data_IF_169286525029
#
_entry.id   IF_169286525029
#
_cell.length_a   1.000
_cell.length_b   1.000
_cell.length_c   1.000
_cell.angle_alpha   90.00
_cell.angle_beta   90.00
_cell.angle_gamma   90.00
#
_symmetry.space_group_name_H-M   'P 1'
#
loop_
_entity.id
_entity.type
_entity.pdbx_description
1 polymer ?
#
# COMPACT_ATOMS: atom_id res chain seq x y z
N UNK A 1 -145.66 -34.71 -101.93
CA UNK A 1 -147.07 -34.99 -100.99
C UNK A 1 -146.77 -34.26 -100.27
N UNK A 2 -146.91 -32.78 -99.94
CA UNK A 2 -148.41 -32.36 -99.65
C UNK A 2 -147.81 -31.53 -98.60
N UNK A 3 -148.38 -30.06 -98.31
CA UNK A 3 -149.06 -28.94 -98.01
C UNK A 3 -149.60 -28.82 -96.39
N UNK A 4 -149.45 -28.26 -95.94
CA UNK A 4 -150.24 -26.81 -95.22
C UNK A 4 -151.38 -27.56 -94.21
N UNK A 5 -151.81 -25.88 -93.69
CA UNK A 5 -151.79 -24.92 -93.41
C UNK A 5 -152.35 -24.49 -92.10
N UNK A 6 -151.75 -23.48 -91.28
CA UNK A 6 -152.61 -22.59 -90.80
C UNK A 6 -153.55 -21.81 -90.34
N UNK A 7 -154.45 -20.96 -89.86
CA UNK A 7 -153.53 -19.61 -89.34
C UNK A 7 -154.69 -19.19 -88.59
N UNK A 8 -153.86 -18.23 -87.38
CA UNK A 8 -154.37 -16.63 -86.70
C UNK A 8 -155.46 -16.70 -86.15
N UNK A 9 -156.05 -15.93 -84.88
CA UNK A 9 -154.72 -14.79 -84.66
C UNK A 9 -156.02 -13.97 -83.93
N UNK A 10 -155.02 -12.75 -83.00
CA UNK A 10 -155.09 -11.52 -81.93
C UNK A 10 -156.08 -11.27 -80.93
N UNK A 11 -155.33 -11.05 -80.04
CA UNK A 11 -155.49 -9.60 -79.20
C UNK A 11 -156.21 -9.55 -77.89
N UNK A 12 -155.30 -8.93 -76.90
CA UNK A 12 -156.10 -8.07 -75.79
C UNK A 12 -157.20 -7.96 -74.52
N UNK A 13 -157.03 -8.37 -74.15
CA UNK A 13 -157.17 -6.80 -72.49
C UNK A 13 -158.36 -8.07 -70.94
N UNK A 14 -157.76 -7.10 -70.16
CA UNK A 14 -158.65 -7.37 -68.55
C UNK A 14 -159.04 -8.86 -67.89
N UNK A 15 -157.82 -8.64 -67.07
CA UNK A 15 -158.08 -8.50 -65.47
C UNK A 15 -158.75 -9.75 -65.03
N UNK A 16 -158.34 -10.59 -63.54
CA UNK A 16 -159.07 -10.91 -62.46
C UNK A 16 -157.97 -12.14 -61.83
N UNK A 17 -156.45 -11.97 -61.64
CA UNK A 17 -156.12 -11.44 -60.38
C UNK A 17 -156.43 -12.69 -59.17
N UNK A 18 -155.72 -13.35 -58.93
CA UNK A 18 -154.69 -13.18 -57.37
C UNK A 18 -155.33 -14.57 -56.51
N UNK A 19 -154.29 -15.28 -56.25
CA UNK A 19 -154.12 -16.10 -55.13
C UNK A 19 -152.75 -15.82 -54.51
N UNK A 20 -151.87 -16.56 -55.19
CA UNK A 20 -150.04 -17.59 -55.08
C UNK A 20 -149.21 -16.39 -54.92
N UNK A 21 -149.22 -15.30 -54.79
CA UNK A 21 -148.45 -14.20 -54.76
C UNK A 21 -147.07 -14.59 -53.50
N UNK A 22 -147.51 -14.93 -52.41
CA UNK A 22 -146.63 -14.52 -50.90
C UNK A 22 -145.62 -15.64 -51.37
N UNK A 23 -145.65 -17.13 -51.85
CA UNK A 23 -144.63 -18.50 -51.65
C UNK A 23 -143.08 -17.82 -52.29
N UNK A 24 -143.57 -17.04 -53.69
CA UNK A 24 -142.30 -16.81 -54.02
C UNK A 24 -141.11 -15.33 -53.51
N UNK A 25 -142.26 -14.83 -52.84
CA UNK A 25 -141.50 -13.95 -52.12
C UNK A 25 -140.76 -13.91 -50.99
N UNK A 26 -141.33 -15.21 -50.13
CA UNK A 26 -140.74 -15.88 -48.89
C UNK A 26 -139.54 -17.02 -49.55
N UNK A 27 -139.57 -17.28 -50.57
CA UNK A 27 -138.53 -18.10 -51.40
C UNK A 27 -137.14 -17.28 -51.28
N UNK A 28 -137.54 -16.40 -52.27
CA UNK A 28 -135.86 -15.39 -52.48
C UNK A 28 -135.41 -14.69 -51.43
N UNK A 29 -136.68 -14.14 -50.50
CA UNK A 29 -136.11 -13.47 -49.08
C UNK A 29 -135.56 -14.99 -48.14
N UNK A 30 -135.25 -15.90 -48.49
CA UNK A 30 -134.78 -17.13 -47.87
C UNK A 30 -133.36 -17.42 -48.36
N UNK A 31 -133.50 -17.66 -49.63
CA UNK A 31 -132.11 -17.64 -50.30
C UNK A 31 -131.64 -16.35 -50.11
N UNK A 32 -131.53 -14.60 -49.68
CA UNK A 32 -130.73 -13.88 -49.77
C UNK A 32 -130.43 -14.00 -48.25
N UNK A 33 -131.14 -14.54 -47.25
CA UNK A 33 -130.74 -15.06 -45.95
C UNK A 33 -130.00 -15.53 -45.59
N UNK A 34 -129.67 -16.95 -46.47
CA UNK A 34 -128.69 -17.86 -46.41
C UNK A 34 -127.39 -17.28 -47.21
N UNK A 35 -128.04 -16.77 -48.42
CA UNK A 35 -126.66 -16.14 -49.21
C UNK A 35 -125.87 -15.31 -48.11
N UNK A 36 -126.61 -14.22 -47.28
CA UNK A 36 -125.92 -13.60 -46.19
C UNK A 36 -125.81 -13.95 -44.90
N UNK A 37 -126.44 -15.21 -44.74
CA UNK A 37 -125.47 -16.18 -43.15
C UNK A 37 -124.15 -16.74 -43.91
N UNK A 38 -124.06 -17.39 -45.30
CA UNK A 38 -123.00 -17.85 -45.97
C UNK A 38 -122.02 -16.87 -46.14
N UNK A 39 -122.61 -15.15 -46.63
CA UNK A 39 -121.27 -14.69 -46.58
C UNK A 39 -120.67 -14.27 -45.19
N UNK A 40 -121.82 -14.08 -44.47
CA UNK A 40 -121.36 -13.25 -42.75
C UNK A 40 -120.30 -14.74 -42.09
N UNK A 41 -120.46 -16.38 -42.57
CA UNK A 41 -119.48 -17.04 -41.98
C UNK A 41 -118.55 -17.15 -42.55
N UNK A 42 -118.17 -16.98 -44.10
CA UNK A 42 -117.41 -17.13 -44.76
C UNK A 42 -115.99 -15.96 -44.29
N UNK A 43 -116.64 -14.68 -44.01
CA UNK A 43 -115.88 -13.25 -43.53
C UNK A 43 -115.32 -13.89 -41.98
N UNK A 44 -116.34 -14.34 -41.18
CA UNK A 44 -115.74 -14.76 -40.03
C UNK A 44 -114.31 -15.77 -40.11
N UNK A 45 -114.81 -16.84 -41.09
CA UNK A 45 -113.89 -17.79 -41.78
C UNK A 45 -112.26 -17.12 -41.53
N UNK A 46 -112.18 -15.97 -42.50
CA UNK A 46 -111.26 -15.10 -43.10
C UNK A 46 -111.12 -14.83 -42.32
N UNK A 47 -111.59 -13.93 -40.97
CA UNK A 47 -111.04 -12.95 -39.53
C UNK A 47 -110.32 -13.49 -38.92
N UNK A 48 -110.97 -14.96 -38.67
CA UNK A 48 -110.34 -15.82 -37.67
C UNK A 48 -108.92 -16.34 -38.30
N UNK A 49 -109.11 -16.54 -39.64
CA UNK A 49 -107.80 -17.46 -39.85
C UNK A 49 -106.68 -16.13 -40.38
N UNK A 50 -106.76 -15.14 -40.73
CA UNK A 50 -106.07 -14.06 -40.56
C UNK A 50 -106.02 -13.15 -38.90
N UNK A 51 -106.70 -13.58 -38.20
CA UNK A 51 -106.34 -13.30 -36.55
C UNK A 51 -105.19 -14.20 -36.28
N UNK A 52 -105.65 -15.83 -36.56
CA UNK A 52 -104.51 -16.67 -36.44
C UNK A 52 -103.14 -16.56 -37.09
N UNK A 53 -103.24 -16.12 -38.20
CA UNK A 53 -101.74 -15.77 -38.69
C UNK A 53 -101.07 -14.39 -38.33
N UNK A 54 -101.87 -13.91 -37.79
CA UNK A 54 -100.84 -12.53 -37.28
C UNK A 54 -100.68 -12.56 -35.99
N UNK A 55 -101.54 -13.73 -35.32
CA UNK A 55 -101.14 -13.93 -34.00
C UNK A 55 -100.03 -14.52 -33.24
N UNK A 56 -99.34 -15.66 -34.38
CA UNK A 56 -98.55 -16.47 -34.63
C UNK A 56 -97.33 -15.60 -34.72
N UNK A 57 -97.35 -15.04 -36.30
CA UNK A 57 -96.56 -13.97 -36.59
C UNK A 57 -95.83 -13.38 -35.44
N UNK A 58 -97.05 -12.03 -34.78
CA UNK A 58 -96.59 -11.26 -33.79
C UNK A 58 -95.90 -12.25 -32.40
N UNK A 59 -95.68 -13.28 -32.33
CA UNK A 59 -95.63 -14.26 -31.15
C UNK A 59 -94.11 -14.98 -31.45
N UNK A 60 -93.57 -15.09 -32.51
CA UNK A 60 -92.57 -14.87 -33.53
C UNK A 60 -91.64 -13.53 -33.65
N UNK A 61 -92.52 -13.38 -34.19
CA UNK A 61 -91.53 -11.65 -34.30
C UNK A 61 -91.23 -11.19 -32.67
N UNK A 62 -92.07 -11.67 -31.80
CA UNK A 62 -91.80 -11.26 -30.29
C UNK A 62 -90.84 -11.81 -29.46
N UNK A 63 -90.47 -13.56 -29.60
CA UNK A 63 -89.65 -14.21 -29.54
C UNK A 63 -88.22 -13.78 -30.48
N UNK A 64 -87.96 -13.53 -31.27
CA UNK A 64 -87.11 -12.74 -31.98
C UNK A 64 -86.64 -11.77 -31.61
N UNK A 65 -87.63 -10.69 -31.58
CA UNK A 65 -87.17 -9.76 -30.42
C UNK A 65 -86.24 -9.80 -29.21
N UNK A 66 -86.71 -10.21 -28.66
CA UNK A 66 -86.16 -11.27 -27.11
C UNK A 66 -84.77 -11.34 -27.70
N UNK A 67 -84.76 -12.36 -28.21
CA UNK A 67 -83.34 -13.52 -28.72
C UNK A 67 -82.42 -12.30 -28.87
N UNK A 68 -82.76 -11.31 -29.82
CA UNK A 68 -82.07 -10.78 -30.51
C UNK A 68 -81.57 -9.57 -29.12
N UNK A 69 -82.26 -8.87 -28.38
CA UNK A 69 -82.57 -8.15 -27.34
C UNK A 69 -81.34 -8.81 -26.41
N UNK A 70 -81.08 -10.06 -25.71
CA UNK A 70 -80.75 -10.65 -25.15
C UNK A 70 -79.14 -10.91 -25.67
N UNK A 71 -78.96 -11.31 -27.36
CA UNK A 71 -78.33 -11.44 -27.62
C UNK A 71 -76.96 -10.17 -27.83
N UNK A 72 -78.05 -9.51 -28.20
CA UNK A 72 -77.14 -7.53 -28.21
C UNK A 72 -76.77 -7.46 -26.97
N UNK A 73 -77.33 -7.49 -25.64
CA UNK A 73 -76.88 -7.51 -24.14
C UNK A 73 -75.87 -8.25 -23.75
N UNK A 74 -75.89 -9.46 -24.20
CA UNK A 74 -74.81 -10.64 -23.87
C UNK A 74 -73.51 -9.93 -24.65
N UNK A 75 -73.52 -9.66 -25.72
CA UNK A 75 -72.32 -9.37 -27.11
C UNK A 75 -71.92 -7.97 -25.97
N UNK A 76 -72.91 -6.87 -25.53
CA UNK A 76 -72.01 -5.45 -24.86
C UNK A 76 -71.71 -5.79 -23.82
N UNK A 77 -71.93 -6.48 -23.06
CA UNK A 77 -71.56 -7.92 -21.82
C UNK A 77 -70.37 -8.14 -21.51
N UNK A 78 -69.83 -9.02 -22.79
CA UNK A 78 -68.70 -9.56 -23.45
C UNK A 78 -67.75 -8.79 -23.59
N UNK A 79 -68.34 -7.84 -24.34
CA UNK A 79 -67.27 -6.83 -25.31
C UNK A 79 -67.13 -5.98 -24.40
N UNK A 80 -67.84 -5.62 -23.30
CA UNK A 80 -67.15 -5.05 -22.17
C UNK A 80 -66.00 -5.53 -21.07
N UNK A 81 -66.36 -6.32 -20.57
CA UNK A 81 -65.67 -7.82 -19.78
C UNK A 81 -64.43 -7.75 -20.51
N UNK A 82 -64.29 -8.04 -21.87
CA UNK A 82 -62.88 -8.33 -22.47
C UNK A 82 -62.21 -7.10 -23.27
N UNK A 83 -62.78 -5.77 -23.46
CA UNK A 83 -62.37 -4.48 -23.87
C UNK A 83 -61.52 -3.85 -22.65
N UNK A 84 -62.08 -3.84 -21.56
CA UNK A 84 -61.49 -2.96 -20.49
C UNK A 84 -60.70 -3.50 -20.25
N UNK A 85 -60.30 -4.93 -19.70
CA UNK A 85 -58.89 -5.12 -19.27
C UNK A 85 -57.98 -5.01 -19.99
N UNK A 86 -58.33 -5.69 -21.39
CA UNK A 86 -57.58 -5.41 -22.33
C UNK A 86 -56.77 -4.35 -22.85
N UNK A 87 -57.29 -3.20 -22.67
CA UNK A 87 -57.06 -2.16 -22.63
C UNK A 87 -55.91 -1.35 -21.36
N UNK A 88 -56.23 -1.74 -20.26
CA UNK A 88 -56.02 -1.90 -19.26
C UNK A 88 -54.17 -2.23 -19.11
N UNK A 89 -54.17 -3.61 -19.55
CA UNK A 89 -52.99 -4.42 -20.08
C UNK A 89 -51.90 -3.51 -21.55
N UNK A 90 -52.60 -2.75 -22.14
CA UNK A 90 -52.28 -2.38 -22.95
C UNK A 90 -51.42 -0.93 -22.18
N UNK A 91 -52.45 -0.18 -21.82
CA UNK A 91 -51.88 0.90 -21.08
C UNK A 91 -50.88 0.28 -19.68
N UNK A 92 -50.71 -0.55 -18.95
CA UNK A 92 -49.96 -0.66 -18.07
C UNK A 92 -48.70 -0.90 -19.32
N UNK A 93 -48.70 -1.83 -20.18
CA UNK A 93 -47.91 -2.19 -21.23
C UNK A 93 -46.34 -1.00 -21.80
N UNK A 94 -47.80 -0.10 -22.15
CA UNK A 94 -47.16 1.33 -22.78
C UNK A 94 -46.52 2.03 -21.50
N UNK A 95 -47.10 2.15 -20.26
CA UNK A 95 -46.04 2.60 -18.95
C UNK A 95 -44.58 2.53 -18.96
N UNK A 96 -44.48 0.88 -18.78
CA UNK A 96 -43.81 0.03 -18.69
C UNK A 96 -42.57 0.05 -19.92
N UNK A 97 -42.76 0.33 -21.07
CA UNK A 97 -42.04 0.40 -22.06
C UNK A 97 -41.69 1.87 -22.45
N UNK A 98 -42.61 2.77 -21.54
CA UNK A 98 -42.29 4.75 -21.39
C UNK A 98 -41.22 4.70 -20.22
N UNK A 99 -41.30 3.68 -19.13
CA UNK A 99 -40.20 3.50 -18.47
C UNK A 99 -41.11 3.82 -17.13
N UNK A 100 -42.32 4.14 -16.98
CA UNK A 100 -43.16 4.57 -15.81
C UNK A 100 -43.24 2.89 -15.42
N UNK A 101 -42.44 2.53 -14.00
CA UNK A 101 -42.50 1.89 -13.00
C UNK A 101 -43.46 1.95 -11.89
N UNK A 102 -43.43 3.10 -11.82
CA UNK A 102 -44.17 3.88 -10.73
C UNK A 102 -45.37 3.31 -10.61
N UNK A 103 -46.68 3.02 -11.17
CA UNK A 103 -47.75 2.43 -12.06
C UNK A 103 -48.23 1.43 -11.44
N UNK A 104 -48.85 1.69 -10.32
CA UNK A 104 -49.78 0.45 -9.84
C UNK A 104 -50.70 -0.32 -11.08
N UNK A 105 -50.64 -1.48 -11.27
CA UNK A 105 -51.17 -1.88 -12.06
C UNK A 105 -52.65 -2.85 -11.29
N UNK A 106 -53.55 -2.00 -11.49
CA UNK A 106 -54.73 -2.19 -11.03
C UNK A 106 -55.69 -3.86 -11.49
N UNK A 107 -55.33 -4.93 -10.97
CA UNK A 107 -55.92 -6.74 -11.10
C UNK A 107 -57.40 -6.35 -10.51
N UNK A 108 -58.41 -6.33 -11.60
CA UNK A 108 -59.67 -6.88 -11.93
C UNK A 108 -59.97 -8.18 -12.19
N UNK A 109 -60.73 -8.96 -11.67
CA UNK A 109 -61.79 -9.89 -12.41
C UNK A 109 -60.51 -11.37 -11.86
N UNK A 110 -61.70 -12.09 -12.17
CA UNK A 110 -60.95 -13.50 -11.91
C UNK A 110 -60.61 -14.73 -13.35
N UNK A 111 -61.15 -13.99 -14.41
CA UNK A 111 -60.94 -14.66 -15.68
C UNK A 111 -59.49 -14.58 -16.12
N UNK A 112 -59.25 -15.15 -17.44
CA UNK A 112 -57.71 -14.94 -18.29
C UNK A 112 -56.72 -13.69 -17.97
N UNK A 113 -58.53 -12.55 -17.97
CA UNK A 113 -57.74 -11.02 -18.64
C UNK A 113 -56.70 -10.47 -17.25
N UNK A 114 -58.01 -11.13 -15.78
CA UNK A 114 -57.43 -11.09 -14.70
C UNK A 114 -56.23 -11.59 -13.89
N UNK A 115 -56.19 -12.82 -14.74
CA UNK A 115 -54.64 -13.70 -14.25
C UNK A 115 -53.43 -13.00 -15.43
N UNK A 116 -53.74 -12.62 -16.62
CA UNK A 116 -52.58 -11.52 -17.26
C UNK A 116 -52.31 -10.12 -16.76
N UNK A 117 -53.15 -9.38 -16.10
CA UNK A 117 -53.06 -8.38 -15.31
C UNK A 117 -52.00 -8.40 -13.92
N UNK A 118 -52.39 -9.72 -13.54
CA UNK A 118 -51.81 -9.57 -12.72
C UNK A 118 -50.32 -10.53 -13.09
N UNK A 119 -50.08 -11.38 -13.89
CA UNK A 119 -49.16 -11.09 -14.07
C UNK A 119 -47.87 -10.39 -14.61
N UNK A 120 -48.61 -9.10 -15.45
CA UNK A 120 -47.80 -8.18 -15.72
C UNK A 120 -48.04 -7.26 -14.43
N UNK A 121 -48.64 -6.95 -13.33
CA UNK A 121 -48.03 -6.49 -12.33
C UNK A 121 -47.07 -7.19 -11.47
N UNK A 122 -46.80 -8.09 -11.38
CA UNK A 122 -46.02 -8.77 -10.88
C UNK A 122 -44.37 -8.99 -11.52
N UNK A 123 -44.30 -8.50 -13.26
CA UNK A 123 -43.67 -8.24 -14.05
C UNK A 123 -43.06 -6.73 -13.63
N UNK A 124 -44.24 -5.72 -13.61
CA UNK A 124 -43.58 -4.51 -12.74
C UNK A 124 -42.91 -4.33 -11.89
N UNK A 125 -43.75 -4.81 -10.84
CA UNK A 125 -42.81 -5.07 -9.32
C UNK A 125 -41.65 -5.56 -9.62
N UNK A 126 -41.03 -6.89 -10.25
CA UNK A 126 -40.08 -7.36 -10.14
C UNK A 126 -38.97 -6.47 -11.02
N UNK A 127 -39.27 -5.88 -11.88
CA UNK A 127 -38.37 -5.13 -12.80
C UNK A 127 -37.84 -4.07 -12.16
N UNK A 128 -38.95 -3.34 -10.90
CA UNK A 128 -38.98 -2.03 -10.17
C UNK A 128 -37.90 -2.72 -9.02
N UNK A 129 -38.08 -3.81 -8.58
CA UNK A 129 -37.46 -4.25 -6.95
C UNK A 129 -35.64 -4.63 -7.97
N UNK A 130 -35.51 -5.02 -9.24
CA UNK A 130 -34.42 -5.28 -9.59
C UNK A 130 -33.66 -4.25 -10.27
N UNK A 131 -34.56 -3.05 -10.69
CA UNK A 131 -33.65 -1.48 -11.16
C UNK A 131 -33.18 -0.88 -9.82
N UNK A 132 -34.00 -1.15 -8.49
CA UNK A 132 -33.89 -0.53 -7.67
C UNK A 132 -32.43 -0.97 -7.17
N UNK A 133 -32.40 -2.55 -6.78
CA UNK A 133 -31.19 -2.80 -6.57
C UNK A 133 -29.76 -2.60 -7.51
N UNK A 134 -29.85 -2.52 -8.48
CA UNK A 134 -29.16 -2.35 -9.53
C UNK A 134 -28.75 -0.57 -9.22
N UNK A 135 -29.41 0.01 -8.69
CA UNK A 135 -29.30 1.43 -8.40
C UNK A 135 -28.53 1.91 -7.33
N UNK A 136 -28.90 1.08 -5.93
CA UNK A 136 -27.97 1.30 -5.02
C UNK A 136 -26.83 0.44 -5.06
N UNK A 137 -26.64 -0.62 -5.97
CA UNK A 137 -25.02 -0.97 -6.24
C UNK A 137 -24.49 -0.50 -6.92
N UNK A 138 -25.03 0.36 -8.10
CA UNK A 138 -24.34 1.31 -8.83
C UNK A 138 -23.53 2.18 -7.85
N UNK A 139 -24.80 2.89 -6.93
CA UNK A 139 -24.26 4.01 -5.94
C UNK A 139 -22.80 3.62 -4.86
N UNK A 140 -23.03 2.37 -4.83
CA UNK A 140 -22.31 1.72 -3.86
C UNK A 140 -20.80 1.82 -4.16
N UNK A 141 -20.78 1.56 -5.90
CA UNK A 141 -20.00 1.41 -6.36
C UNK A 141 -19.36 2.67 -6.77
N UNK A 142 -20.02 3.67 -7.61
CA UNK A 142 -19.58 4.78 -7.10
C UNK A 142 -19.08 5.88 -5.97
N UNK A 143 -19.12 5.07 -4.49
CA UNK A 143 -18.84 5.89 -3.42
C UNK A 143 -17.83 5.13 -2.93
N UNK A 144 -17.75 3.68 -3.49
CA UNK A 144 -16.43 3.09 -2.96
C UNK A 144 -15.28 3.39 -4.17
N UNK A 145 -15.78 4.16 -5.39
CA UNK A 145 -14.39 4.64 -6.46
C UNK A 145 -13.90 5.83 -5.93
N UNK A 146 -14.93 6.87 -5.35
CA UNK A 146 -14.62 8.09 -4.25
C UNK A 146 -13.80 7.74 -3.18
N UNK A 147 -13.99 6.65 -2.99
CA UNK A 147 -12.63 6.71 -1.61
C UNK A 147 -11.83 6.06 -1.99
N UNK A 148 -11.29 4.88 -2.92
CA UNK A 148 -10.27 4.43 -4.02
C UNK A 148 -9.39 5.56 -4.39
N UNK A 149 -9.77 6.34 -4.76
CA UNK A 149 -9.61 7.83 -5.79
C UNK A 149 -8.67 8.45 -4.48
N UNK A 150 -9.46 8.62 -3.23
CA UNK A 150 -8.80 9.31 -2.62
C UNK A 150 -7.68 8.76 -1.88
N UNK A 151 -8.02 7.51 -1.98
CA UNK A 151 -6.34 6.57 -1.03
C UNK A 151 -5.48 6.37 -2.17
N UNK A 152 -5.48 6.81 -3.29
CA UNK A 152 -4.79 6.35 -4.50
C UNK A 152 -3.79 8.16 -3.94
N UNK A 153 -4.74 8.65 -4.17
CA UNK A 153 -4.07 10.09 -3.74
C UNK A 153 -3.10 10.15 -2.29
N UNK A 154 -3.61 9.13 -1.47
CA UNK A 154 -2.49 9.06 -0.25
C UNK A 154 -1.42 7.92 -0.71
N UNK A 155 -1.26 7.04 -1.83
CA UNK A 155 -0.46 6.56 -2.36
C UNK A 155 0.34 7.03 -2.95
N UNK A 156 0.17 7.98 -3.89
CA UNK A 156 1.06 9.17 -4.87
C UNK A 156 2.17 9.85 -3.73
N UNK A 157 1.10 10.67 -2.86
CA UNK A 157 2.06 11.57 -1.82
C UNK A 157 2.57 11.22 -1.23
N UNK A 158 2.68 9.21 -0.23
CA UNK A 158 3.50 8.87 0.31
C UNK A 158 4.92 7.85 -0.80
N UNK A 159 4.64 7.66 -1.87
CA UNK A 159 5.66 7.11 -2.49
C UNK A 159 6.21 8.41 -2.98
N UNK A 160 6.09 9.70 -3.50
CA UNK A 160 6.76 10.73 -3.42
C UNK A 160 7.58 11.25 -2.28
N UNK A 161 7.39 10.75 -0.96
CA UNK A 161 8.10 10.88 0.36
C UNK A 161 8.99 9.56 0.47
N UNK A 162 8.46 8.69 0.13
CA UNK A 162 9.73 7.56 -0.19
C UNK A 162 10.78 8.16 -0.91
N UNK A 163 10.53 8.78 -2.37
CA UNK A 163 11.41 9.03 -3.86
C UNK A 163 12.26 9.96 -2.56
N UNK A 164 12.01 10.91 -1.88
CA UNK A 164 12.42 12.08 -1.51
C UNK A 164 13.49 11.36 -0.18
N UNK A 165 13.06 10.35 0.60
CA UNK A 165 13.71 9.94 1.64
C UNK A 165 14.74 9.03 1.23
N UNK A 166 14.52 8.36 0.16
CA UNK A 166 15.68 6.85 -0.79
C UNK A 166 16.45 8.10 -1.75
N UNK A 167 16.46 9.58 -1.65
CA UNK A 167 17.49 10.12 -2.24
C UNK A 167 18.59 10.82 -1.42
N UNK A 168 17.85 11.46 -0.08
CA UNK A 168 18.37 11.87 0.90
C UNK A 168 19.11 10.48 1.53
N UNK A 169 18.78 9.24 1.53
CA UNK A 169 19.76 8.04 2.21
C UNK A 169 20.41 7.89 1.15
N UNK A 170 20.48 7.91 -0.04
CA UNK A 170 21.39 7.77 -1.44
C UNK A 170 22.47 8.78 -1.08
N UNK A 171 22.81 9.93 -1.15
CA UNK A 171 23.55 10.78 -0.56
C UNK A 171 24.15 11.03 0.63
N UNK A 172 23.79 10.41 1.45
CA UNK A 172 24.02 9.99 2.78
C UNK A 172 25.33 9.10 2.87
N UNK A 173 24.90 8.02 2.16
CA UNK A 173 25.31 6.78 1.48
C UNK A 173 26.60 6.71 1.04
N UNK A 174 26.53 7.91 -0.26
CA UNK A 174 27.73 8.43 -0.88
C UNK A 174 28.56 9.16 0.04
N UNK A 175 28.53 9.67 1.09
CA UNK A 175 29.40 10.70 1.86
C UNK A 175 29.73 9.92 2.89
N UNK A 176 29.06 8.32 2.90
CA UNK A 176 29.50 7.27 3.94
C UNK A 176 30.91 6.73 3.61
N UNK A 177 30.57 6.63 2.26
CA UNK A 177 31.45 5.89 1.30
C UNK A 177 32.78 6.12 0.61
N UNK A 178 32.73 7.54 0.94
CA UNK A 178 33.79 8.30 0.33
C UNK A 178 34.65 8.55 1.97
N UNK A 179 33.98 8.78 3.26
CA UNK A 179 34.21 8.71 4.61
C UNK A 179 35.28 7.34 4.89
N UNK A 180 34.94 6.27 4.63
CA UNK A 180 35.23 4.87 4.87
C UNK A 180 36.56 4.69 3.99
N UNK A 181 36.44 4.90 2.63
CA UNK A 181 37.66 5.08 1.68
C UNK A 181 38.84 5.79 2.01
N UNK A 182 38.45 6.77 2.78
CA UNK A 182 39.32 7.64 3.16
C UNK A 182 39.92 7.37 4.61
N UNK A 183 39.14 6.67 5.66
CA UNK A 183 39.21 6.09 6.53
C UNK A 183 40.87 4.89 5.92
N UNK A 184 40.40 4.14 5.21
CA UNK A 184 40.93 3.16 4.63
C UNK A 184 42.48 3.24 4.35
N UNK A 185 42.45 4.50 3.57
CA UNK A 185 43.84 5.46 2.65
C UNK A 185 44.05 5.74 4.24
N UNK A 186 43.85 6.23 4.75
CA UNK A 186 44.42 7.30 6.10
C UNK A 186 45.10 6.18 7.31
N UNK A 187 44.50 4.56 7.13
CA UNK A 187 45.12 4.07 8.32
C UNK A 187 46.28 2.96 7.35
N UNK A 188 46.02 2.98 6.23
CA UNK A 188 47.71 2.52 4.91
C UNK A 188 47.99 3.37 5.31
N UNK A 189 47.90 4.69 5.48
CA UNK A 189 49.59 6.01 5.61
C UNK A 189 49.65 5.84 6.94
N UNK A 190 49.08 6.08 7.99
CA UNK A 190 49.09 5.56 9.88
C UNK A 190 50.34 4.30 9.77
N UNK A 191 50.05 3.20 8.87
CA UNK A 191 51.12 2.12 8.84
C UNK A 191 52.01 1.99 8.58
N UNK A 192 52.23 2.78 7.18
CA UNK A 192 53.56 3.25 6.76
C UNK A 192 54.45 4.43 7.90
N UNK A 193 53.80 5.31 7.96
CA UNK A 193 54.24 5.96 9.19
C UNK A 193 54.88 5.12 10.49
N UNK A 194 54.39 4.73 11.41
CA UNK A 194 54.59 3.51 12.06
C UNK A 194 55.61 2.52 11.59
N UNK A 195 55.89 2.44 11.13
CA UNK A 195 57.12 1.13 10.59
C UNK A 195 57.87 2.14 10.27
N UNK A 196 58.01 3.31 9.86
CA UNK A 196 59.35 4.08 9.24
C UNK A 196 59.69 4.40 10.67
N UNK A 197 58.69 5.01 12.14
CA UNK A 197 59.19 5.48 13.36
C UNK A 197 59.67 3.91 14.09
N UNK A 198 59.56 3.35 13.83
CA UNK A 198 59.65 1.55 14.35
C UNK A 198 61.25 1.36 13.72
N UNK A 199 61.71 1.55 12.54
CA UNK A 199 62.68 1.86 12.02
C UNK A 199 63.67 2.43 12.96
N UNK A 200 63.28 3.79 13.24
CA UNK A 200 63.86 5.03 13.76
C UNK A 200 64.19 4.30 15.04
N UNK A 201 63.41 4.21 15.70
CA UNK A 201 63.98 3.64 17.18
C UNK A 201 64.43 2.59 17.24
N UNK A 202 64.90 1.69 16.02
CA UNK A 202 65.32 0.33 16.46
C UNK A 202 67.09 0.95 16.09
N UNK A 203 67.19 1.81 14.74
CA UNK A 203 68.46 2.56 15.03
C UNK A 203 68.93 3.42 16.03
N UNK A 204 68.08 3.83 16.44
CA UNK A 204 68.56 4.96 17.87
C UNK A 204 69.00 3.64 18.86
N UNK A 205 67.78 2.57 19.43
CA UNK A 205 68.38 1.82 20.16
C UNK A 205 70.14 0.84 19.61
N UNK A 206 70.04 1.00 18.41
CA UNK A 206 71.69 0.42 18.13
C UNK A 206 72.32 1.26 18.43
N UNK A 207 72.56 2.58 18.06
CA UNK A 207 73.61 3.78 18.32
C UNK A 207 73.54 4.00 19.91
N UNK A 208 72.27 4.10 20.76
CA UNK A 208 72.76 3.31 22.52
C UNK A 208 73.36 2.08 22.50
N UNK A 209 73.66 1.21 22.20
CA UNK A 209 74.13 -0.14 22.02
C UNK A 209 75.59 -0.04 21.86
N UNK A 210 76.29 1.05 20.71
CA UNK A 210 77.03 1.29 20.64
C UNK A 210 77.95 2.48 22.00
N UNK A 211 77.03 3.33 21.93
CA UNK A 211 77.44 4.37 23.25
C UNK A 211 78.00 3.38 24.25
N UNK A 212 76.76 2.33 24.90
CA UNK A 212 77.38 1.62 26.03
C UNK A 212 78.29 0.39 26.10
N UNK A 213 78.84 0.20 24.88
CA UNK A 213 80.23 -0.63 24.97
C UNK A 213 81.19 0.32 24.67
N UNK A 214 81.15 1.58 24.06
CA UNK A 214 82.35 2.51 24.34
C UNK A 214 82.39 3.14 25.62
N UNK A 215 81.48 3.36 26.40
CA UNK A 215 81.45 3.56 28.08
C UNK A 215 82.21 2.40 28.79
N UNK A 216 81.89 0.81 28.93
CA UNK A 216 82.07 -0.09 29.17
C UNK A 216 83.96 -0.17 28.87
N UNK A 217 84.19 -0.07 27.37
CA UNK A 217 85.53 0.55 27.09
C UNK A 217 86.73 1.56 27.82
N UNK A 218 85.90 2.42 27.91
CA UNK A 218 86.50 3.17 29.08
C UNK A 218 86.23 3.19 30.44
N UNK A 219 85.49 2.39 30.77
CA UNK A 219 85.82 2.29 32.24
C UNK A 219 86.96 0.88 32.21
N UNK A 220 86.92 0.10 31.62
CA UNK A 220 87.98 -1.01 31.37
C UNK A 220 88.99 -0.18 31.25
N UNK A 221 89.39 0.93 30.05
CA UNK A 221 90.69 1.25 30.21
C UNK A 221 91.39 2.40 31.84
N UNK A 222 90.27 2.85 31.97
CA UNK A 222 90.40 3.75 33.16
C UNK A 222 90.53 2.99 34.41
N UNK A 223 90.22 1.49 34.78
CA UNK A 223 90.78 0.53 35.59
C UNK A 223 91.90 0.27 35.26
N UNK A 224 92.39 0.15 34.71
CA UNK A 224 94.30 -0.50 34.09
C UNK A 224 94.90 0.87 34.31
N UNK A 225 94.55 2.24 34.00
CA UNK A 225 95.08 3.23 34.48
C UNK A 225 95.68 3.27 35.96
N UNK A 226 94.52 2.99 36.80
CA UNK A 226 94.29 3.01 38.28
C UNK A 226 95.58 1.69 38.80
N UNK A 227 95.36 0.72 38.00
CA UNK A 227 96.03 -0.61 38.19
C UNK A 227 98.12 -0.25 38.25
N UNK A 228 98.15 0.36 36.78
CA UNK A 228 99.55 1.16 36.91
C UNK A 228 100.21 2.67 37.93
N UNK A 229 98.90 3.23 38.03
CA UNK A 229 98.96 3.93 38.85
C UNK A 229 99.62 3.83 40.12
N UNK A 230 98.96 2.86 40.46
CA UNK A 230 98.81 1.75 41.81
C UNK A 230 100.41 1.41 41.50
N UNK A 231 101.12 0.69 41.10
CA UNK A 231 102.45 0.12 40.41
C UNK A 231 103.18 1.71 40.75
N UNK A 232 103.17 2.73 39.83
CA UNK A 232 104.09 3.91 40.38
C UNK A 232 104.56 4.29 41.68
N UNK A 233 102.85 4.55 42.62
CA UNK A 233 103.03 4.90 43.73
C UNK A 233 104.04 3.67 44.46
N UNK A 234 103.69 2.59 43.88
CA UNK A 234 104.58 1.41 44.81
C UNK A 234 106.23 1.90 44.79
N UNK A 235 106.53 2.35 43.27
CA UNK A 235 107.74 2.39 43.07
C UNK A 235 108.73 3.62 43.65
N UNK A 236 107.72 4.83 43.84
CA UNK A 236 107.68 6.12 44.20
C UNK A 236 108.21 5.94 45.72
N UNK A 237 107.40 4.89 46.36
CA UNK A 237 107.91 4.64 47.83
C UNK A 237 108.99 3.68 48.41
N UNK A 238 108.62 2.42 47.35
CA UNK A 238 109.93 1.93 47.18
C UNK A 238 111.29 2.72 47.13
N UNK A 239 111.29 3.84 45.99
CA UNK A 239 112.82 4.97 46.02
C UNK A 239 112.82 5.61 47.14
N UNK A 240 111.52 6.05 47.76
CA UNK A 240 111.51 6.44 48.81
C UNK A 240 112.39 6.08 50.06
N UNK A 241 112.16 4.85 50.65
CA UNK A 241 112.94 3.82 51.55
C UNK A 241 114.50 3.96 50.98
N UNK A 242 114.85 3.74 49.66
CA UNK A 242 115.82 3.22 49.23
C UNK A 242 116.90 4.86 49.55
N UNK A 243 116.14 5.90 49.09
CA UNK A 243 116.90 7.04 49.36
C UNK A 243 117.25 7.55 51.17
N UNK A 244 116.22 6.94 51.75
CA UNK A 244 116.23 6.91 53.37
C UNK A 244 117.61 6.34 53.38
N UNK A 245 117.57 4.86 52.83
CA UNK A 245 118.66 4.21 53.59
C UNK A 245 119.93 4.52 53.11
N UNK A 246 120.23 5.52 51.66
CA UNK A 246 121.11 6.14 51.33
C UNK A 246 121.71 7.21 51.90
N UNK A 247 120.37 8.07 52.59
CA UNK A 247 121.17 9.14 53.36
C UNK A 247 121.38 8.64 55.05
N UNK A 248 121.00 7.67 55.38
CA UNK A 248 121.77 7.10 56.68
C UNK A 248 123.31 6.48 56.16
N UNK A 249 123.62 5.91 55.45
CA UNK A 249 124.54 5.37 55.12
C UNK A 249 125.45 6.67 54.63
N UNK A 250 125.35 7.55 54.24
CA UNK A 250 126.02 8.91 53.81
C UNK A 250 125.95 9.44 55.14
N UNK A 251 124.99 9.43 55.95
CA UNK A 251 125.18 10.30 57.51
C UNK A 251 126.50 9.11 58.21
N UNK A 252 126.50 7.96 57.85
CA UNK A 252 127.71 7.01 58.64
C UNK A 252 129.12 7.23 57.54
N UNK A 253 128.87 7.23 56.77
CA UNK A 253 130.74 7.55 56.27
C UNK A 253 131.13 9.41 56.52
N UNK A 254 130.24 10.07 57.27
CA UNK A 254 130.83 11.49 57.64
C UNK A 254 131.12 12.20 56.38
N UNK A 255 132.23 12.89 56.59
CA UNK A 255 132.56 13.87 56.04
C UNK A 255 132.55 13.38 54.12
N UNK A 256 133.52 12.23 54.17
CA UNK A 256 133.45 11.86 52.67
C UNK A 256 131.98 11.48 51.97
N UNK A 257 130.68 11.34 53.04
CA UNK A 257 129.28 11.28 52.13
C UNK A 257 128.63 12.22 52.42
N UNK A 258 128.92 13.33 52.27
CA UNK A 258 127.88 14.53 52.56
C UNK A 258 127.27 15.05 51.24
N UNK A 259 128.23 14.77 49.90
CA UNK A 259 127.93 15.05 48.80
C UNK A 259 126.75 13.76 48.23
N UNK A 260 126.57 12.64 48.77
CA UNK A 260 125.92 11.85 48.54
C UNK A 260 124.67 11.99 49.44
N UNK A 261 124.85 12.46 50.69
CA UNK A 261 123.43 12.49 51.50
C UNK A 261 122.46 13.86 50.88
N UNK A 262 123.41 14.67 50.24
CA UNK A 262 122.38 15.84 49.46
C UNK A 262 121.43 15.33 47.64
N UNK A 263 122.12 14.36 47.17
CA UNK A 263 121.52 13.48 46.42
C UNK A 263 120.49 12.75 46.94
N UNK A 264 120.80 11.82 47.99
CA UNK A 264 119.72 11.20 48.53
C UNK A 264 118.50 12.08 49.15
N UNK A 265 118.60 12.94 49.36
CA UNK A 265 117.54 14.28 50.11
C UNK A 265 117.00 14.22 48.76
N UNK A 266 117.54 14.78 47.68
CA UNK A 266 116.77 15.28 46.60
C UNK A 266 115.91 14.18 45.83
N UNK A 267 116.82 12.76 46.00
CA UNK A 267 115.86 12.20 45.37
C UNK A 267 114.71 10.70 46.29
N UNK A 268 115.02 11.70 47.40
CA UNK A 268 113.77 11.36 48.45
C UNK A 268 112.65 12.75 48.45
N UNK A 269 112.51 13.48 48.30
CA UNK A 269 112.27 14.67 47.65
C UNK A 269 111.35 14.10 46.64
N UNK A 270 112.38 13.63 45.29
CA UNK A 270 111.75 13.69 44.04
C UNK A 270 110.73 12.33 44.38
N UNK A 271 110.94 11.68 45.17
CA UNK A 271 110.12 10.12 45.30
C UNK A 271 108.57 10.42 46.34
N UNK A 272 108.65 11.20 46.87
CA UNK A 272 107.86 12.09 47.53
C UNK A 272 106.62 12.65 46.96
N UNK A 273 107.17 13.56 46.04
CA UNK A 273 106.90 14.57 45.02
C UNK A 273 105.74 13.50 43.90
N UNK A 274 106.27 12.47 43.39
CA UNK A 274 106.21 11.81 42.61
C UNK A 274 104.90 10.60 43.15
N UNK A 275 104.94 10.27 44.58
CA UNK A 275 103.73 9.57 45.38
C UNK A 275 102.57 10.51 45.60
N UNK A 276 102.88 11.90 45.89
CA UNK A 276 101.53 12.78 46.01
C UNK A 276 101.18 13.07 44.75
N UNK A 277 101.49 12.99 43.41
CA UNK A 277 101.15 12.87 42.35
C UNK A 277 100.68 11.81 41.50
N UNK A 278 101.23 10.48 42.05
CA UNK A 278 99.99 9.09 42.25
C UNK A 278 99.01 9.51 42.55
N UNK A 279 98.53 9.33 44.10
CA UNK A 279 97.42 9.86 44.50
C UNK A 279 97.00 10.90 44.18
N UNK A 280 97.07 12.26 43.10
CA UNK A 280 96.18 12.95 42.62
C UNK A 280 95.94 12.58 41.63
N UNK A 281 96.56 11.42 40.77
CA UNK A 281 96.05 10.83 39.37
C UNK A 281 94.94 9.70 39.64
N UNK A 282 95.28 9.02 40.92
CA UNK A 282 94.47 8.34 41.61
C UNK A 282 93.15 8.29 41.60
N UNK A 283 93.39 9.76 42.47
CA UNK A 283 91.90 9.88 42.62
C UNK A 283 90.72 10.90 41.27
N UNK A 284 91.63 11.29 40.76
CA UNK A 284 91.01 11.73 39.10
C UNK A 284 90.46 10.45 38.40
N UNK A 285 90.89 9.20 38.45
CA UNK A 285 90.51 7.95 37.87
C UNK A 285 89.41 7.36 38.55
N UNK A 286 89.42 7.71 39.75
CA UNK A 286 88.08 6.93 40.23
C UNK A 286 86.98 7.89 39.92
N UNK A 287 86.92 9.41 40.16
CA UNK A 287 86.25 9.95 39.97
C UNK A 287 85.69 9.70 38.42
N UNK A 288 86.26 9.47 37.52
CA UNK A 288 86.04 9.45 36.04
C UNK A 288 85.42 8.07 36.10
N UNK A 289 85.96 6.95 36.45
CA UNK A 289 85.35 5.11 36.49
C UNK A 289 83.53 5.92 37.34
N UNK A 290 83.39 6.16 38.05
CA UNK A 290 82.05 6.97 38.93
C UNK A 290 81.62 7.36 38.33
N UNK A 291 82.24 8.63 36.91
CA UNK A 291 80.81 9.33 35.76
C UNK A 291 80.66 8.26 34.58
N UNK A 292 81.65 7.60 34.82
CA UNK A 292 81.12 6.41 33.33
C UNK A 292 80.54 5.73 33.61
N UNK A 293 80.18 4.96 34.68
CA UNK A 293 79.18 4.02 35.36
C UNK A 293 78.04 4.61 35.64
N UNK A 294 78.05 6.18 36.16
CA UNK A 294 76.40 6.73 36.23
C UNK A 294 75.95 7.35 35.01
N UNK A 295 77.28 7.40 33.59
CA UNK A 295 76.81 7.70 32.28
C UNK A 295 75.89 6.56 31.75
N UNK A 296 76.69 5.23 32.10
CA UNK A 296 76.29 3.97 31.59
C UNK A 296 74.98 3.76 31.53
N UNK A 297 74.51 3.91 33.23
CA UNK A 297 73.14 3.83 33.63
C UNK A 297 72.23 4.21 32.93
N UNK A 298 72.47 5.87 33.02
CA UNK A 298 71.43 6.43 32.03
C UNK A 298 71.16 6.12 30.59
N UNK A 299 72.33 5.93 29.72
CA UNK A 299 72.31 5.45 28.24
C UNK A 299 71.94 3.79 28.25
N UNK A 300 71.89 3.03 29.35
CA UNK A 300 71.23 1.75 29.40
C UNK A 300 69.57 2.18 29.53
N UNK A 301 69.02 3.00 30.53
CA UNK A 301 67.79 3.29 30.69
C UNK A 301 67.55 3.81 29.09
N UNK A 302 68.32 4.98 28.12
CA UNK A 302 67.74 5.08 27.26
C UNK A 302 67.50 3.88 26.51
N UNK A 303 68.07 3.02 26.61
CA UNK A 303 68.36 2.11 25.52
C UNK A 303 66.78 1.48 25.30
N UNK A 304 66.50 1.44 26.86
CA UNK A 304 65.07 0.43 27.52
C UNK A 304 64.10 1.06 26.68
N UNK A 305 63.89 2.64 26.93
CA UNK A 305 62.56 3.72 25.95
C UNK A 305 62.92 3.35 25.08
N UNK A 306 64.14 3.14 23.92
CA UNK A 306 64.14 2.66 22.18
C UNK A 306 63.23 1.43 22.60
N UNK A 307 63.15 0.33 23.18
CA UNK A 307 62.67 -0.68 22.73
C UNK A 307 61.20 -0.67 23.23
N UNK A 308 60.57 0.14 24.79
CA UNK A 308 59.69 0.35 24.82
C UNK A 308 58.89 1.00 23.24
N UNK A 309 59.31 1.97 22.96
CA UNK A 309 59.19 3.14 21.58
C UNK A 309 58.69 2.18 20.91
N UNK A 310 59.47 0.93 20.40
CA UNK A 310 59.36 0.04 19.54
C UNK A 310 58.53 -0.97 19.44
N UNK A 311 58.19 -1.11 20.76
CA UNK A 311 57.16 -2.23 21.18
C UNK A 311 55.67 -1.38 20.92
N UNK A 312 55.54 -0.46 21.49
CA UNK A 312 54.12 0.47 21.45
C UNK A 312 53.91 0.74 19.97
N UNK A 313 55.16 0.94 19.11
CA UNK A 313 54.85 1.61 17.73
C UNK A 313 53.98 0.55 16.95
N UNK A 314 54.69 -0.86 16.89
CA UNK A 314 54.51 -1.96 17.16
C UNK A 314 52.53 -2.37 16.91
N UNK A 315 52.27 -1.94 18.40
CA UNK A 315 50.72 -2.12 18.97
C UNK A 315 49.61 -1.28 17.96
N UNK A 316 50.37 0.06 17.67
CA UNK A 316 49.83 1.17 17.04
C UNK A 316 49.45 0.40 15.42
N UNK A 317 50.76 -0.32 15.00
CA UNK A 317 50.73 -0.71 13.67
C UNK A 317 49.29 -1.87 13.54
N UNK A 318 49.20 -2.76 14.81
CA UNK A 318 48.55 -3.54 14.58
C UNK A 318 46.79 -3.00 14.72
N UNK A 319 46.62 -2.20 15.67
CA UNK A 319 45.42 -1.42 15.54
C UNK A 319 44.93 -0.83 14.33
N UNK A 320 46.30 -0.04 13.95
CA UNK A 320 45.68 0.76 12.25
C UNK A 320 45.79 -1.06 11.66
N UNK A 321 45.93 -2.20 11.52
CA UNK A 321 45.45 -2.60 10.52
C UNK A 321 44.26 -3.23 10.62
N UNK A 322 43.96 -3.44 12.06
CA UNK A 322 42.43 -4.03 12.40
C UNK A 322 41.46 -2.59 11.24
N UNK A 323 41.91 -1.45 11.90
CA UNK A 323 40.73 -0.43 11.77
C UNK A 323 40.99 -0.39 9.54
N UNK A 324 41.90 -0.99 8.95
CA UNK A 324 41.74 -0.87 7.88
C UNK A 324 41.31 -2.23 7.13
N UNK A 325 41.07 -3.14 8.05
CA UNK A 325 40.23 -4.41 7.85
C UNK A 325 38.92 -4.15 8.11
N UNK A 326 38.67 -3.15 9.00
CA UNK A 326 37.34 -3.00 9.13
C UNK A 326 36.70 -1.95 8.16
N UNK A 327 36.97 -1.45 8.05
CA UNK A 327 36.61 -0.34 6.57
C UNK A 327 36.68 -0.84 5.48
N UNK A 328 37.33 -2.11 5.06
CA UNK A 328 37.07 -2.83 3.88
C UNK A 328 35.99 -3.41 4.14
N UNK A 329 35.80 -4.02 5.40
CA UNK A 329 34.40 -4.84 5.64
C UNK A 329 33.09 -3.68 5.45
N UNK A 330 33.39 -2.23 6.11
CA UNK A 330 32.11 -1.35 5.90
C UNK A 330 32.24 -1.29 4.61
N UNK A 331 33.29 -1.27 3.45
CA UNK A 331 33.05 -0.91 2.54
C UNK A 331 31.99 -1.86 1.68
N UNK A 332 32.47 -3.22 1.66
CA UNK A 332 31.62 -4.29 1.38
C UNK A 332 29.71 -4.11 1.65
N UNK A 333 29.55 -3.76 3.09
CA UNK A 333 28.79 -3.49 3.64
C UNK A 333 27.63 -2.21 3.07
N UNK A 334 28.36 -1.14 2.65
CA UNK A 334 28.11 -0.03 2.15
C UNK A 334 27.57 -0.72 0.33
N UNK A 335 27.99 -1.15 -0.22
CA UNK A 335 27.87 -1.64 -1.22
C UNK A 335 26.82 -2.60 -1.49
N UNK A 336 26.20 -3.14 -0.43
CA UNK A 336 24.98 -3.81 -0.15
C UNK A 336 23.66 -3.20 0.22
N UNK A 337 24.02 -1.90 1.06
CA UNK A 337 23.13 -0.94 0.99
C UNK A 337 22.88 -0.21 -0.33
N UNK A 338 23.90 0.19 -0.82
CA UNK A 338 23.93 0.81 -2.09
C UNK A 338 22.40 -0.35 -3.52
N UNK A 339 23.15 -1.14 -3.18
CA UNK A 339 22.40 -2.98 -3.83
C UNK A 339 20.34 -2.31 -3.48
N UNK A 340 20.27 -2.50 -2.59
CA UNK A 340 19.09 -2.57 -1.62
C UNK A 340 18.10 -1.16 -2.02
N UNK A 341 19.23 0.11 -1.97
CA UNK A 341 18.30 1.42 -2.24
C UNK A 341 18.11 1.56 -3.67
N UNK A 342 19.11 0.37 -4.49
CA UNK A 342 18.51 0.73 -5.86
C UNK A 342 17.31 -0.46 -6.57
N UNK A 343 17.02 -1.25 -5.50
CA UNK A 343 15.92 -2.36 -5.43
C UNK A 343 14.41 -1.45 -4.78
N UNK A 344 15.32 -0.28 -3.88
CA UNK A 344 14.01 0.32 -3.24
C UNK A 344 13.55 1.37 -3.93
N UNK A 345 14.13 1.94 -5.17
CA UNK A 345 14.05 3.06 -7.12
C UNK A 345 13.00 2.43 -7.01
N UNK A 346 13.40 1.02 -7.66
CA UNK A 346 12.59 0.29 -8.81
C UNK A 346 10.99 0.12 -7.60
N UNK A 347 11.16 -0.15 -6.77
CA UNK A 347 9.92 -0.20 -6.21
C UNK A 347 9.10 1.42 -6.45
N UNK A 348 9.30 2.04 -5.74
CA UNK A 348 8.97 3.36 -5.52
C UNK A 348 8.44 3.78 -7.28
N UNK A 349 9.07 3.49 -8.23
CA UNK A 349 8.99 3.37 -9.70
C UNK A 349 7.47 2.89 -9.86
N UNK A 350 7.67 1.31 -9.54
CA UNK A 350 6.76 0.64 -9.96
C UNK A 350 5.54 1.23 -8.95
N UNK A 351 5.37 1.27 -7.73
CA UNK A 351 4.40 1.81 -6.96
C UNK A 351 3.79 3.06 -7.60
N UNK A 352 4.85 4.27 -8.62
CA UNK A 352 4.25 5.35 -8.87
C UNK A 352 3.20 5.06 -9.98
N UNK A 353 3.63 3.96 -11.23
CA UNK A 353 3.15 3.59 -12.54
C UNK A 353 1.70 2.40 -11.72
N UNK A 354 1.96 2.13 -10.44
CA UNK A 354 0.48 1.59 -10.51
C UNK A 354 -0.36 2.27 -9.74
N UNK A 355 -0.05 3.52 -8.75
CA UNK A 355 -0.94 4.45 -8.47
C UNK A 355 -1.84 5.16 -10.09
N UNK A 356 -1.09 5.64 -11.31
CA UNK A 356 -1.32 6.03 -12.32
C UNK A 356 -2.42 4.91 -13.02
N UNK A 357 -1.93 3.80 -12.43
CA UNK A 357 -3.04 2.61 -13.47
C UNK A 357 -4.18 2.74 -12.20
N UNK A 358 -3.95 2.45 -11.44
CA UNK A 358 -4.88 2.40 -10.87
C UNK A 358 -6.48 3.84 -10.38
N UNK A 359 -6.02 5.14 -10.60
CA UNK A 359 -6.32 5.98 -10.86
C UNK A 359 -7.16 5.68 -12.27
N UNK A 360 -6.86 5.33 -13.03
CA UNK A 360 -7.33 5.35 -14.44
C UNK A 360 -8.43 4.17 -14.47
N UNK A 361 -8.40 3.10 -13.72
CA UNK A 361 -9.27 1.96 -13.33
C UNK A 361 -10.65 2.50 -12.52
N UNK A 362 -9.81 3.46 -11.54
CA UNK A 362 -10.48 3.94 -10.16
C UNK A 362 -11.62 5.21 -10.84
N UNK A 363 -11.32 5.59 -12.31
CA UNK A 363 -12.00 6.99 -12.74
C UNK A 363 -12.70 5.81 -13.51
N UNK A 364 -12.65 5.07 -14.26
CA UNK A 364 -13.27 4.51 -14.85
C UNK A 364 -14.33 3.59 -14.58
N UNK A 365 -14.48 3.30 -13.35
CA UNK A 365 -15.40 2.81 -12.59
C UNK A 365 -16.35 3.29 -12.04
N UNK A 366 -15.75 4.90 -11.82
CA UNK A 366 -16.60 5.56 -11.19
C UNK A 366 -17.43 6.25 -12.19
N UNK A 367 -17.10 6.38 -13.75
CA UNK A 367 -17.60 6.63 -15.20
C UNK A 367 -18.95 5.83 -15.34
N UNK A 368 -18.60 4.11 -15.37
CA UNK A 368 -19.61 3.24 -15.14
C UNK A 368 -21.06 2.94 -14.10
N UNK A 369 -20.12 3.21 -13.08
CA UNK A 369 -21.39 3.44 -12.38
C UNK A 369 -21.89 4.95 -12.18
N UNK A 370 -21.49 5.53 -12.79
CA UNK A 370 -22.57 6.69 -13.05
C UNK A 370 -23.33 6.66 -14.40
N UNK A 371 -22.70 6.03 -14.90
CA UNK A 371 -23.67 5.47 -16.74
C UNK A 371 -24.88 4.58 -16.16
N UNK A 372 -24.71 3.82 -15.56
CA UNK A 372 -25.78 2.50 -15.25
C UNK A 372 -26.61 3.95 -13.97
N UNK A 373 -25.81 4.29 -13.10
CA UNK A 373 -27.43 5.22 -12.19
C UNK A 373 -28.25 6.21 -13.29
N UNK A 374 -27.36 6.38 -14.51
CA UNK A 374 -28.19 7.63 -15.24
C UNK A 374 -29.21 6.30 -16.37
N UNK A 375 -28.45 5.42 -16.80
CA UNK A 375 -29.35 4.48 -17.32
C UNK A 375 -30.52 3.97 -16.63
N UNK A 376 -30.88 4.10 -15.24
CA UNK A 376 -31.80 3.29 -14.67
C UNK A 376 -32.60 4.67 -13.78
N UNK A 377 -31.88 5.65 -13.72
CA UNK A 377 -32.97 7.26 -13.85
C UNK A 377 -33.79 7.34 -15.18
N UNK A 378 -33.60 6.48 -16.22
CA UNK A 378 -34.54 6.86 -17.41
C UNK A 378 -35.73 6.43 -16.80
N UNK A 379 -35.87 5.18 -15.71
CA UNK A 379 -36.84 4.66 -15.47
C UNK A 379 -37.54 5.39 -14.27
N UNK A 380 -38.80 5.65 -13.98
CA UNK A 380 -39.64 6.15 -12.90
C UNK A 380 -39.89 5.27 -12.21
N UNK A 381 -39.41 5.03 -11.19
CA UNK A 381 -39.08 3.65 -9.99
C UNK A 381 -40.37 3.83 -8.96
N UNK A 382 -41.20 5.01 -9.09
CA UNK A 382 -42.05 5.82 -7.99
C UNK A 382 -40.93 5.95 -6.87
N UNK A 383 -40.09 6.04 -6.32
CA UNK A 383 -38.98 5.94 -5.32
C UNK A 383 -39.48 7.78 -5.18
N UNK A 384 -40.63 7.95 -4.47
CA UNK A 384 -40.68 9.59 -3.64
C UNK A 384 -39.21 9.69 -2.94
N UNK A 385 -39.03 11.09 -3.46
CA UNK A 385 -37.88 11.82 -3.06
C UNK A 385 -37.65 12.39 -1.40
N UNK A 386 -38.34 11.29 -0.60
CA UNK A 386 -38.49 11.87 0.73
C UNK A 386 -37.37 11.09 1.49
N UNK A 387 -36.01 10.67 1.31
CA UNK A 387 -34.90 9.98 2.29
C UNK A 387 -33.54 10.60 1.59
N UNK A 388 -33.84 11.46 0.41
CA UNK A 388 -32.26 11.97 0.24
C UNK A 388 -31.90 13.62 1.03
N UNK A 389 -32.99 13.88 1.92
CA UNK A 389 -32.58 15.40 2.47
C UNK A 389 -32.47 15.49 3.77
N UNK A 390 -32.65 14.21 4.57
CA UNK A 390 -32.62 14.02 6.13
C UNK A 390 -31.88 13.71 6.62
N UNK A 391 -30.33 14.41 7.08
CA UNK A 391 -29.60 14.24 7.43
C UNK A 391 -28.53 14.71 8.01
N UNK A 392 -28.43 16.49 7.80
CA UNK A 392 -27.16 17.49 7.90
C UNK A 392 -27.19 17.51 9.52
N UNK A 393 -27.42 16.81 10.12
CA UNK A 393 -26.97 16.64 11.46
C UNK A 393 -25.81 15.56 11.97
N UNK A 394 -24.36 15.75 11.88
CA UNK A 394 -23.38 14.92 12.83
C UNK A 394 -23.64 16.00 13.95
N UNK A 395 -23.90 14.05 15.00
CA UNK A 395 -23.45 14.13 16.06
C UNK A 395 -21.91 14.82 16.26
N UNK A 396 -21.56 15.59 17.24
CA UNK A 396 -20.33 16.21 16.90
C UNK A 396 -19.77 14.86 18.14
N UNK A 397 -18.81 14.26 17.06
CA UNK A 397 -17.97 12.92 17.63
C UNK A 397 -16.79 13.86 18.72
N UNK A 398 -17.08 13.87 19.99
CA UNK A 398 -16.42 14.26 20.92
C UNK A 398 -15.46 13.76 20.82
N UNK A 399 -14.09 14.46 20.37
CA UNK A 399 -12.32 13.51 20.36
C UNK A 399 -12.26 13.48 21.90
N UNK A 400 -12.14 12.13 22.38
CA UNK A 400 -11.96 12.86 24.02
C UNK A 400 -10.18 12.15 23.51
N UNK A 401 -9.61 13.53 23.97
CA UNK A 401 -8.05 12.81 24.01
C UNK A 401 -8.10 11.97 25.38
N UNK A 402 -7.60 10.87 24.61
CA UNK A 402 -6.77 9.65 25.73
C UNK A 402 -5.45 10.24 25.87
N UNK A 403 -5.25 11.35 26.75
CA UNK A 403 -3.40 11.39 27.78
C UNK A 403 -3.27 10.41 27.83
N UNK A 404 -2.48 9.44 27.66
CA UNK A 404 -1.97 8.45 28.16
C UNK A 404 -1.39 7.24 26.84
N UNK A 405 -0.01 6.80 26.83
CA UNK A 405 1.01 7.19 27.36
C UNK A 405 2.71 6.67 26.44
N UNK A 406 3.91 7.09 26.61
CA UNK A 406 4.83 6.15 26.75
C UNK A 406 4.68 5.16 26.42
N UNK A 407 5.48 4.42 25.40
CA UNK A 407 5.42 2.64 25.42
C UNK A 407 5.81 2.48 23.78
N UNK A 408 6.39 3.06 23.08
CA UNK A 408 7.29 1.89 21.87
C UNK A 408 9.08 2.35 21.61
N UNK A 409 9.53 2.46 22.67
CA UNK A 409 10.55 2.30 22.79
C UNK A 409 10.79 0.61 24.21
N UNK A 410 10.50 -0.39 23.37
CA UNK A 410 11.27 -1.64 24.74
C UNK A 410 10.57 -2.67 23.53
N UNK A 411 11.20 -3.16 22.70
CA UNK A 411 11.27 -4.63 21.99
C UNK A 411 12.39 -4.79 21.12
N UNK A 412 13.15 -4.54 21.23
CA UNK A 412 14.70 -5.43 21.11
C UNK A 412 14.62 -6.82 20.98
N UNK A 413 14.78 -8.22 20.74
CA UNK A 413 14.96 -9.56 21.24
C UNK A 413 16.60 -9.17 21.48
N UNK A 414 16.61 -9.90 22.51
CA UNK A 414 17.75 -9.73 23.13
C UNK A 414 18.45 -11.36 22.27
N UNK A 415 19.59 -11.47 20.96
CA UNK A 415 20.00 -12.56 20.91
C UNK A 415 21.26 -12.95 21.63
N UNK A 416 20.62 -14.25 22.47
CA UNK A 416 21.51 -14.90 23.59
C UNK A 416 22.75 -15.48 22.51
N UNK A 417 24.23 -14.66 22.80
CA UNK A 417 25.55 -15.34 22.64
C UNK A 417 25.56 -16.86 23.12
N UNK A 418 26.21 -17.68 22.66
CA UNK A 418 26.67 -19.04 23.22
C UNK A 418 28.13 -18.80 24.21
N UNK A 419 28.65 -19.10 24.79
CA UNK A 419 29.92 -18.82 25.47
C UNK A 419 30.76 -20.11 25.15
#
# INVERSE_FOLDING_TARGET
MESGKREDGLAADAAMHGKDRPLAEKMDKMVDAVKAHARSEGVRVRQAAAAWSTGVQAALAGVFLVVFVASAVMSALLIRSVRRPVRQVIVAATRVAEGDLAHTVEVHGRDETGRLLESMARMTDRLRELLLDVAVRARSVADSSAQLAQGNVDLSQRTEEQACTLEETAGQTEELTSTVSQNAENARQVRELAARAAEEATRGGEVVGRVVRTMDGISASSKRIADIIGVIDGIAFQTNILALNAAVEAARAGEQGRGFAVVAAEVRSLAQRSATAAKEIKTLIVESVDQVGAGSKLVDAAGRTMQDIVASVRQVSGLVAEIAAASEEQSAGIEQVNTAISQMDQVVQHNAALVEEAAAVTASMKEQAQALLEAVGRFDLGVQQETLHGSGGMPEATVRRTAGGAGWVDRVPELALPA
#
